data_IF_852514802738
#
_entry.id   IF_852514802738
#
_cell.length_a   1.000
_cell.length_b   1.000
_cell.length_c   1.000
_cell.angle_alpha   90.00
_cell.angle_beta   90.00
_cell.angle_gamma   90.00
#
_symmetry.space_group_name_H-M   'P 1'
#
loop_
_entity.id
_entity.type
_entity.pdbx_description
1 polymer ?
#
# COMPACT_ATOMS: atom_id res chain seq x y z
N UNK A 1 -16.32 2.67 17.30
CA UNK A 1 -16.49 1.97 16.37
C UNK A 1 -15.55 0.54 16.68
N UNK A 2 -15.83 -0.31 16.27
CA UNK A 2 -14.87 -1.31 16.56
C UNK A 2 -13.76 -1.04 15.26
N UNK A 3 -11.98 -1.14 15.91
CA UNK A 3 -10.92 -0.78 14.64
C UNK A 3 -10.62 -2.35 13.89
N UNK A 4 -11.97 -2.79 13.40
CA UNK A 4 -11.56 -4.42 12.91
C UNK A 4 -10.65 -4.29 11.45
N UNK A 5 -9.62 -5.29 12.01
CA UNK A 5 -8.96 -5.55 10.80
C UNK A 5 -9.10 -7.12 10.33
N UNK A 6 -9.06 -7.03 8.87
CA UNK A 6 -10.04 -8.10 8.30
C UNK A 6 -8.80 -8.97 7.47
N UNK A 7 -8.23 -9.89 7.82
CA UNK A 7 -7.55 -10.87 7.39
C UNK A 7 -8.67 -11.48 6.27
N UNK A 8 -7.78 -11.66 4.73
CA UNK A 8 -8.41 -12.63 3.71
C UNK A 8 -7.30 -13.44 3.28
N UNK A 9 -7.32 -14.61 3.66
CA UNK A 9 -6.25 -15.75 3.49
C UNK A 9 -6.47 -16.22 1.57
N UNK A 10 -5.62 -16.29 1.27
CA UNK A 10 -6.01 -17.04 -0.45
C UNK A 10 -7.27 -16.69 -1.18
N UNK A 11 -6.46 -15.01 -1.22
CA UNK A 11 -8.09 -14.27 -1.71
C UNK A 11 -8.09 -14.40 -2.81
N UNK A 12 -7.56 -14.29 -3.79
CA UNK A 12 -7.45 -14.52 -5.10
C UNK A 12 -7.40 -16.18 -6.00
N UNK A 13 -8.22 -16.39 -6.50
CA UNK A 13 -7.61 -17.87 -7.61
C UNK A 13 -6.55 -18.31 -7.67
N UNK A 14 -5.58 -19.33 -7.33
CA UNK A 14 -4.48 -19.41 -7.88
C UNK A 14 -3.58 -19.22 -9.05
N UNK A 15 -4.84 -18.92 -10.10
CA UNK A 15 -4.00 -18.84 -11.41
C UNK A 15 -4.14 -17.43 -11.84
N UNK A 16 -5.41 -16.67 -11.21
CA UNK A 16 -4.77 -14.98 -11.50
C UNK A 16 -4.00 -14.63 -10.68
N UNK A 17 -4.07 -14.86 -9.56
CA UNK A 17 -2.78 -14.63 -8.67
C UNK A 17 -1.30 -15.11 -9.13
N UNK A 18 -1.45 -16.23 -9.76
CA UNK A 18 0.20 -16.48 -10.69
C UNK A 18 0.11 -15.68 -11.97
N UNK A 19 -0.83 -15.23 -12.66
CA UNK A 19 -1.08 -14.68 -13.74
C UNK A 19 -0.28 -13.24 -13.06
N UNK A 20 -1.12 -12.07 -12.31
CA UNK A 20 -0.60 -11.18 -12.00
C UNK A 20 1.06 -11.15 -11.12
N UNK A 21 1.27 -12.23 -10.50
CA UNK A 21 2.64 -12.32 -10.35
C UNK A 21 3.74 -12.63 -10.93
N UNK A 22 3.46 -13.50 -12.12
CA UNK A 22 4.65 -13.54 -13.16
C UNK A 22 4.70 -11.97 -13.87
N UNK A 23 3.70 -11.32 -14.31
CA UNK A 23 3.72 -10.21 -14.68
C UNK A 23 4.64 -8.97 -13.60
N UNK A 24 4.07 -8.49 -12.81
CA UNK A 24 4.73 -7.69 -11.80
C UNK A 24 6.25 -8.18 -11.57
N UNK A 25 6.85 -9.61 -11.46
CA UNK A 25 8.11 -10.11 -11.52
C UNK A 25 8.82 -10.42 -12.97
N UNK A 26 8.18 -9.77 -14.44
CA UNK A 26 9.07 -10.05 -15.53
C UNK A 26 9.78 -8.83 -16.07
N UNK A 27 10.80 -9.16 -16.55
CA UNK A 27 11.98 -7.80 -16.84
C UNK A 27 11.02 -7.01 -17.46
N UNK A 28 9.81 -7.15 -17.96
CA UNK A 28 9.48 -5.68 -19.08
C UNK A 28 8.55 -4.88 -17.83
N UNK A 29 8.29 -5.62 -16.66
CA UNK A 29 7.59 -4.95 -16.04
C UNK A 29 8.34 -3.81 -15.20
N UNK A 30 7.72 -2.00 -15.91
CA UNK A 30 8.16 -1.04 -15.13
C UNK A 30 8.39 -0.51 -13.57
N UNK A 31 9.11 -0.24 -12.92
CA UNK A 31 9.29 0.23 -11.40
C UNK A 31 9.85 1.44 -11.32
N UNK A 32 9.16 2.36 -10.38
CA UNK A 32 9.96 3.64 -10.36
C UNK A 32 10.73 3.41 -9.17
N UNK A 33 12.10 4.17 -8.82
CA UNK A 33 12.66 4.63 -8.21
C UNK A 33 12.10 5.31 -7.17
N UNK A 34 11.99 5.37 -6.14
CA UNK A 34 11.74 6.48 -4.90
C UNK A 34 13.03 6.55 -3.77
N UNK A 35 13.37 7.31 -3.70
CA UNK A 35 14.23 7.69 -2.83
C UNK A 35 13.91 7.29 -1.13
N UNK A 36 12.50 8.09 -0.92
CA UNK A 36 12.23 7.45 0.10
C UNK A 36 10.81 6.78 0.13
N UNK A 37 10.36 6.39 1.66
CA UNK A 37 8.94 5.44 1.51
C UNK A 37 7.75 6.59 1.83
N UNK A 38 8.12 7.48 2.92
CA UNK A 38 6.99 8.37 2.95
C UNK A 38 7.96 9.73 3.03
N UNK A 39 7.02 11.15 2.44
CA UNK A 39 8.37 12.42 2.80
C UNK A 39 8.04 12.93 4.12
N UNK A 40 8.97 12.98 4.48
CA UNK A 40 9.13 14.06 5.75
C UNK A 40 8.11 15.28 6.25
N UNK A 41 8.03 15.99 4.78
CA UNK A 41 7.21 17.12 5.41
C UNK A 41 5.79 16.43 5.56
N UNK A 42 5.46 15.18 5.29
CA UNK A 42 3.91 14.76 5.59
C UNK A 42 3.72 14.82 6.83
N UNK A 43 5.07 14.04 7.57
CA UNK A 43 4.96 13.69 9.17
C UNK A 43 4.77 15.26 9.70
N UNK A 44 5.92 16.48 9.27
CA UNK A 44 5.68 17.60 10.08
C UNK A 44 4.27 18.30 9.81
N UNK A 45 3.36 17.84 9.10
CA UNK A 45 2.13 18.14 8.66
C UNK A 45 0.91 17.36 9.92
N UNK A 46 1.40 16.29 9.95
CA UNK A 46 0.80 15.24 10.44
C UNK A 46 1.37 15.47 12.17
N UNK A 47 1.88 16.23 12.56
CA UNK A 47 2.59 16.41 13.97
C UNK A 47 3.14 15.04 14.60
N UNK A 48 3.48 14.18 13.74
CA UNK A 48 4.19 12.94 14.55
C UNK A 48 5.62 12.81 14.22
N UNK A 49 5.97 11.96 14.99
CA UNK A 49 7.40 11.73 15.15
C UNK A 49 7.93 11.60 14.06
N UNK A 50 8.68 12.32 13.48
CA UNK A 50 9.92 11.57 12.23
C UNK A 50 10.63 10.56 12.99
N UNK A 51 10.26 9.21 12.66
CA UNK A 51 11.47 8.20 13.14
C UNK A 51 12.81 8.44 12.76
N UNK A 52 14.06 7.60 13.71
CA UNK A 52 15.25 8.28 13.25
C UNK A 52 15.03 7.10 11.89
N UNK A 53 14.82 6.40 11.75
CA UNK A 53 15.00 5.48 10.27
C UNK A 53 14.38 6.29 9.17
N UNK A 54 13.25 7.09 9.26
CA UNK A 54 13.14 8.41 7.77
C UNK A 54 14.32 8.84 7.64
N UNK A 55 15.17 8.81 8.30
CA UNK A 55 16.76 9.72 7.77
C UNK A 55 17.22 9.13 7.24
N UNK A 56 17.47 7.89 7.37
CA UNK A 56 18.25 6.71 7.10
C UNK A 56 18.73 6.75 5.25
N UNK A 57 20.12 7.18 4.96
CA UNK A 57 20.31 7.22 3.56
C UNK A 57 19.84 6.09 2.79
N UNK A 58 19.32 4.58 3.38
CA UNK A 58 19.04 3.94 2.76
C UNK A 58 17.57 3.60 2.71
N UNK A 59 16.84 4.62 2.92
CA UNK A 59 15.29 4.24 2.50
C UNK A 59 14.64 4.67 1.58
N UNK A 60 14.65 2.98 0.73
CA UNK A 60 14.24 3.61 -0.59
C UNK A 60 13.79 2.17 -0.83
N UNK A 61 12.49 2.74 -1.57
CA UNK A 61 11.74 1.83 -2.36
C UNK A 61 11.26 2.01 -4.17
N UNK A 62 10.66 0.73 -4.90
CA UNK A 62 10.24 1.01 -5.59
C UNK A 62 9.13 1.06 -6.01
N UNK A 63 8.39 1.45 -6.94
CA UNK A 63 6.41 1.70 -6.88
C UNK A 63 5.87 1.57 -8.49
N UNK A 64 5.29 1.61 -8.42
CA UNK A 64 4.09 1.31 -9.68
C UNK A 64 2.47 1.80 -9.36
N UNK A 65 2.81 3.58 -9.85
CA UNK A 65 1.42 3.43 -9.95
C UNK A 65 0.21 3.10 -10.80
N UNK A 66 -0.36 2.01 -10.51
CA UNK A 66 -1.73 1.34 -10.98
C UNK A 66 -3.08 2.50 -11.52
N UNK A 67 -3.12 3.34 -10.62
CA UNK A 67 -4.67 4.13 -10.92
C UNK A 67 -4.47 4.79 -9.56
N UNK A 68 -4.59 6.01 -9.83
CA UNK A 68 -4.53 7.28 -8.90
C UNK A 68 -6.11 7.66 -9.93
N UNK A 69 -6.77 8.18 -8.58
CA UNK A 69 -7.54 9.35 -8.48
C UNK A 69 -7.38 10.54 -7.57
N UNK A 70 -6.98 11.73 -8.01
CA UNK A 70 -7.33 13.35 -6.95
C UNK A 70 -8.50 13.29 -6.12
N UNK A 71 -8.32 13.51 -5.00
CA UNK A 71 -9.12 13.65 -3.97
C UNK A 71 -9.30 15.16 -3.65
N UNK A 72 -8.97 16.01 -4.17
CA UNK A 72 -8.61 16.97 -4.30
C UNK A 72 -8.89 18.11 -5.46
N UNK A 73 -10.26 18.56 -5.52
CA UNK A 73 -10.38 19.82 -6.52
C UNK A 73 -9.13 20.53 -7.00
N UNK A 74 -8.24 21.18 -6.22
CA UNK A 74 -7.05 21.64 -6.35
C UNK A 74 -6.08 21.02 -7.14
N UNK A 75 -6.16 19.70 -7.08
CA UNK A 75 -5.06 19.12 -8.21
C UNK A 75 -5.80 18.94 -9.05
N UNK A 76 -5.95 19.84 -10.59
CA UNK A 76 -6.34 19.60 -11.99
C UNK A 76 -6.90 18.67 -11.89
N UNK A 77 -8.21 19.89 -12.10
CA UNK A 77 -9.55 19.20 -11.89
C UNK A 77 -9.83 18.25 -13.35
N UNK A 78 -9.17 17.22 -13.24
CA UNK A 78 -9.80 16.31 -14.54
C UNK A 78 -9.14 14.92 -14.98
N UNK A 79 -8.78 14.22 -14.14
CA UNK A 79 -8.32 13.08 -14.60
C UNK A 79 -7.80 12.47 -13.63
N UNK A 80 -8.49 10.88 -13.03
CA UNK A 80 -7.64 9.91 -12.78
C UNK A 80 -6.98 9.12 -13.57
N UNK A 81 -5.52 9.13 -13.42
CA UNK A 81 -4.43 8.44 -14.16
C UNK A 81 -4.24 6.91 -14.15
N UNK A 82 -4.76 6.09 -14.81
CA UNK A 82 -4.22 4.89 -15.05
C UNK A 82 -3.26 4.06 -15.63
N UNK A 83 -2.21 3.66 -15.29
CA UNK A 83 -1.54 2.65 -16.07
C UNK A 83 -2.12 1.79 -16.83
N UNK A 84 -1.37 1.19 -18.02
CA UNK A 84 -1.48 0.11 -19.12
C UNK A 84 -1.70 -1.29 -18.45
N UNK A 85 -1.42 -1.33 -17.43
CA UNK A 85 -1.32 -2.30 -16.40
C UNK A 85 -2.93 -2.63 -16.26
N UNK A 86 -3.51 -1.18 -15.43
CA UNK A 86 -4.18 -1.41 -14.61
C UNK A 86 -5.50 -1.99 -14.81
N UNK A 87 -5.98 -2.07 -15.94
CA UNK A 87 -6.51 -3.14 -16.64
C UNK A 87 -6.62 -4.61 -16.16
N UNK A 88 -5.33 -5.09 -16.10
CA UNK A 88 -5.53 -6.37 -15.42
C UNK A 88 -5.31 -6.94 -13.94
N UNK A 89 -5.16 -5.81 -13.27
CA UNK A 89 -5.10 -5.52 -11.49
C UNK A 89 -6.76 -4.98 -11.22
N UNK A 90 -7.33 -4.53 -12.37
CA UNK A 90 -8.83 -4.04 -11.96
C UNK A 90 -9.74 -5.02 -11.48
N UNK A 91 -9.60 -6.68 -11.92
CA UNK A 91 -10.38 -7.27 -11.46
C UNK A 91 -9.93 -8.08 -9.89
N UNK A 92 -9.43 -7.30 -9.31
CA UNK A 92 -9.29 -7.64 -7.54
C UNK A 92 -10.27 -7.18 -7.12
N UNK A 93 -10.76 -5.84 -7.80
CA UNK A 93 -12.15 -5.14 -6.80
C UNK A 93 -12.93 -5.53 -6.84
N UNK A 94 -13.43 -6.47 -7.73
CA UNK A 94 -14.67 -7.84 -7.55
C UNK A 94 -14.66 -8.47 -6.96
N UNK A 95 -13.45 -9.11 -6.13
CA UNK A 95 -13.10 -9.97 -5.35
C UNK A 95 -13.00 -9.19 -4.17
N UNK A 96 -12.95 -7.91 -3.62
CA UNK A 96 -12.85 -7.27 -2.49
C UNK A 96 -14.61 -6.44 -2.64
N UNK A 97 -15.23 -6.17 -3.29
CA UNK A 97 -16.47 -5.90 -3.43
C UNK A 97 -17.51 -7.37 -2.50
N UNK A 98 -16.85 -8.18 -2.42
CA UNK A 98 -17.71 -9.26 -1.66
C UNK A 98 -17.05 -9.36 0.22
N UNK A 99 -16.48 -8.67 0.44
CA UNK A 99 -15.67 -8.32 1.48
C UNK A 99 -15.91 -6.93 1.95
N UNK A 100 -16.39 -6.21 1.28
CA UNK A 100 -16.03 -4.78 2.16
C UNK A 100 -17.50 -3.99 0.74
N UNK A 101 -17.87 -3.03 1.47
CA UNK A 101 -18.88 -2.31 0.54
C UNK A 101 -17.99 -1.29 0.59
N UNK A 102 -17.68 -0.63 -0.79
CA UNK A 102 -16.86 0.50 -0.87
C UNK A 102 -17.60 1.35 -2.26
N UNK A 103 -17.67 2.85 -2.46
CA UNK A 103 -18.39 3.52 -3.65
C UNK A 103 -16.96 3.87 -4.55
N UNK A 104 -15.77 4.10 -4.75
CA UNK A 104 -15.10 4.35 -5.46
C UNK A 104 -13.55 3.74 -4.86
N UNK A 105 -12.75 3.74 -5.81
CA UNK A 105 -11.36 3.66 -5.93
C UNK A 105 -10.67 5.06 -5.94
N UNK A 106 -9.56 5.12 -5.21
CA UNK A 106 -9.36 6.08 -5.02
C UNK A 106 -7.79 6.37 -5.61
N UNK A 107 -6.71 5.12 -4.91
CA UNK A 107 -5.70 4.76 -5.44
C UNK A 107 -5.23 3.47 -5.37
N UNK A 108 -4.47 2.79 -6.45
CA UNK A 108 -4.33 1.18 -6.44
C UNK A 108 -2.55 1.56 -6.87
N UNK A 109 -1.50 1.15 -6.10
CA UNK A 109 -0.49 1.05 -6.01
C UNK A 109 0.55 0.11 -6.19
N UNK A 110 1.40 -0.46 -6.42
CA UNK A 110 2.55 -1.63 -6.26
C UNK A 110 3.64 -1.28 -5.38
N UNK A 111 3.90 -1.57 -4.40
CA UNK A 111 5.44 -1.05 -3.85
C UNK A 111 6.49 -2.45 -3.64
N UNK A 112 7.82 -2.54 -4.08
CA UNK A 112 8.41 -3.14 -4.02
C UNK A 112 9.47 -2.72 -2.85
N UNK A 113 9.80 -3.39 -1.86
CA UNK A 113 10.85 -2.93 -0.65
C UNK A 113 12.07 -4.05 -1.38
N UNK A 114 13.39 -3.80 -1.32
CA UNK A 114 14.45 -4.54 -1.49
C UNK A 114 14.61 -5.15 0.02
N UNK A 115 15.46 -6.16 0.04
CA UNK A 115 16.21 -6.63 1.08
C UNK A 115 17.80 -5.71 1.13
N UNK A 116 17.88 -5.17 2.34
CA UNK A 116 18.96 -4.25 2.80
C UNK A 116 19.92 -5.14 3.69
N UNK A 117 20.07 -6.29 3.91
CA UNK A 117 20.51 -6.96 5.11
C UNK A 117 20.21 -6.68 6.42
N UNK A 118 18.80 -5.72 6.84
CA UNK A 118 18.75 -5.44 8.38
C UNK A 118 17.05 -5.49 7.98
N UNK A 119 16.15 -5.39 8.99
CA UNK A 119 15.06 -4.74 9.07
C UNK A 119 14.95 -3.71 9.17
N UNK A 120 14.09 -2.70 8.30
CA UNK A 120 13.80 -1.22 8.48
C UNK A 120 12.33 -1.15 8.66
N UNK A 121 12.08 -0.70 9.80
CA UNK A 121 10.75 0.15 9.67
C UNK A 121 10.39 1.20 9.25
N UNK A 122 9.74 1.41 8.40
CA UNK A 122 9.38 2.45 7.59
C UNK A 122 8.91 3.48 8.15
N UNK A 123 8.77 4.80 8.22
CA UNK A 123 7.78 5.64 8.62
C UNK A 123 6.59 5.36 8.94
N UNK A 124 5.60 5.47 10.39
CA UNK A 124 4.05 5.86 10.49
C UNK A 124 3.54 6.64 9.54
N UNK A 125 2.70 6.19 9.00
CA UNK A 125 1.10 7.24 8.77
C UNK A 125 0.16 6.74 8.32
N UNK A 126 -0.59 7.54 7.93
CA UNK A 126 -1.93 7.39 7.03
C UNK A 126 -1.66 6.85 5.49
N UNK A 127 -2.74 6.25 4.99
CA UNK A 127 -2.33 6.38 3.40
C UNK A 127 -2.79 7.42 2.67
N UNK A 128 -4.19 7.86 3.21
CA UNK A 128 -4.94 8.94 2.66
C UNK A 128 -5.02 9.95 3.31
N UNK A 129 -4.74 11.96 3.40
CA UNK A 129 -4.73 12.55 4.43
C UNK A 129 -5.60 13.80 3.41
N UNK A 130 -6.50 14.24 4.51
CA UNK A 130 -7.02 15.57 4.33
C UNK A 130 -5.87 16.81 4.35
N UNK A 131 -5.73 17.60 3.22
CA UNK A 131 -4.99 18.52 3.31
C UNK A 131 -5.58 20.02 3.88
N UNK A 132 -7.10 19.79 4.52
CA UNK A 132 -7.67 20.89 4.64
C UNK A 132 -8.03 20.64 6.02
N UNK A 133 -8.13 19.46 6.39
CA UNK A 133 -8.40 18.66 8.17
C UNK A 133 -7.08 18.65 8.65
N UNK A 134 -6.32 18.69 8.07
CA UNK A 134 -4.83 17.96 8.89
C UNK A 134 -5.44 16.48 9.05
N UNK A 135 -6.12 15.62 8.76
CA UNK A 135 -6.47 14.37 9.54
C UNK A 135 -7.08 13.47 8.40
N UNK A 136 -6.83 11.94 9.17
CA UNK A 136 -6.76 11.26 8.51
C UNK A 136 -7.94 10.73 8.20
N UNK A 137 -9.00 10.70 7.07
CA UNK A 137 -10.52 10.65 6.92
C UNK A 137 -10.79 8.93 7.29
N UNK A 138 -11.87 8.67 7.54
CA UNK A 138 -12.46 7.36 8.53
C UNK A 138 -13.24 6.79 7.88
N UNK A 139 -13.91 7.61 6.66
CA UNK A 139 -14.59 6.83 5.42
C UNK A 139 -13.71 6.16 4.05
N UNK A 140 -12.60 6.24 4.79
CA UNK A 140 -11.72 5.60 3.77
C UNK A 140 -10.84 4.14 4.04
N UNK A 141 -11.14 3.08 3.53
CA UNK A 141 -10.63 1.62 3.85
C UNK A 141 -9.48 1.43 3.02
N UNK A 142 -8.61 0.88 3.04
CA UNK A 142 -7.24 0.51 3.18
C UNK A 142 -6.56 -0.95 2.80
N UNK A 143 -6.69 -1.16 2.06
CA UNK A 143 -5.87 -2.87 1.13
C UNK A 143 -4.63 -2.73 1.03
N UNK A 144 -4.15 -4.09 1.96
CA UNK A 144 -2.96 -4.51 1.54
C UNK A 144 -2.86 -5.98 1.10
N UNK A 145 -2.65 -6.40 -0.48
CA UNK A 145 -2.31 -7.27 -0.92
C UNK A 145 -1.01 -7.64 -0.76
N UNK A 146 -0.71 -8.85 -0.74
CA UNK A 146 0.72 -9.44 -0.44
C UNK A 146 0.74 -10.73 -1.47
N UNK A 147 2.21 -10.06 -2.55
CA UNK A 147 2.78 -10.91 -3.31
C UNK A 147 3.71 -11.77 -2.91
N UNK A 148 4.63 -11.42 -2.19
CA UNK A 148 5.43 -12.19 -1.43
C UNK A 148 5.43 -12.53 0.02
N UNK A 149 5.90 -14.29 -0.18
CA UNK A 149 5.96 -14.47 1.48
C UNK A 149 7.38 -14.25 1.99
N UNK A 150 7.73 -13.27 3.21
CA UNK A 150 8.96 -13.24 4.00
C UNK A 150 8.55 -12.84 5.00
N UNK A 151 9.75 -12.60 5.53
CA UNK A 151 9.73 -11.83 7.46
C UNK A 151 9.10 -10.48 7.43
N UNK A 152 9.47 -9.85 6.03
CA UNK A 152 9.21 -8.48 6.15
C UNK A 152 7.30 -8.20 6.23
N UNK A 153 6.71 -7.31 6.48
CA UNK A 153 5.30 -7.01 6.80
C UNK A 153 4.87 -5.35 7.03
N UNK A 154 3.59 -5.88 7.74
CA UNK A 154 2.91 -4.23 8.07
C UNK A 154 2.71 -4.14 9.46
N UNK A 155 3.14 -3.37 10.60
CA UNK A 155 2.47 -3.07 11.44
C UNK A 155 0.93 -2.02 11.53
N UNK A 156 0.18 -2.35 12.02
CA UNK A 156 -1.70 -1.70 12.20
C UNK A 156 -1.77 -1.71 13.56
N UNK A 157 -1.77 -0.34 13.90
CA UNK A 157 -1.82 -0.02 15.19
C UNK A 157 -1.18 -1.11 16.31
N UNK A 158 -0.02 -0.81 16.19
CA UNK A 158 1.38 -1.90 16.78
C UNK A 158 1.30 -3.13 17.14
N UNK A 159 0.13 -3.64 16.14
CA UNK A 159 0.46 -5.21 15.98
C UNK A 159 1.38 -5.42 14.83
N UNK A 160 2.07 -6.06 14.27
CA UNK A 160 2.31 -6.80 12.91
C UNK A 160 1.33 -7.77 12.64
N UNK A 161 1.86 -7.99 11.52
CA UNK A 161 1.47 -8.44 10.03
C UNK A 161 2.23 -8.76 9.05
N UNK A 162 2.60 -9.83 8.97
CA UNK A 162 3.72 -10.65 8.43
C UNK A 162 3.32 -10.93 6.91
N UNK A 163 4.15 -10.33 6.24
CA UNK A 163 3.82 -10.61 4.16
C UNK A 163 3.92 -12.14 4.20
N UNK A 164 2.20 -13.01 3.88
CA UNK A 164 2.25 -14.31 3.14
C UNK A 164 1.39 -13.53 1.88
N UNK A 165 1.96 -14.73 0.61
CA UNK A 165 1.40 -14.14 -0.49
C UNK A 165 0.10 -14.72 -0.80
N UNK A 166 -0.74 -13.88 -1.31
CA UNK A 166 -2.10 -14.58 -1.81
C UNK A 166 -2.40 -13.84 -0.57
N UNK A 167 -2.58 -13.51 0.36
CA UNK A 167 -3.35 -12.67 1.88
C UNK A 167 -3.57 -11.02 1.06
N UNK A 168 -4.55 -10.66 2.08
CA UNK A 168 -5.28 -9.46 1.86
C UNK A 168 -5.46 -9.12 2.90
N UNK A 169 -5.13 -8.16 3.78
CA UNK A 169 -5.30 -7.51 4.69
C UNK A 169 -5.73 -5.68 4.48
N UNK A 170 -7.44 -5.85 4.77
CA UNK A 170 -8.24 -4.51 4.96
C UNK A 170 -8.66 -3.94 6.63
N UNK A 171 -7.96 -2.72 6.41
CA UNK A 171 -8.49 -1.87 7.82
C UNK A 171 -9.01 -0.59 7.25
N UNK A 172 -8.88 0.27 8.06
CA UNK A 172 -9.79 2.10 7.96
C UNK A 172 -8.38 2.61 7.77
N UNK A 173 -8.23 3.95 7.22
CA UNK A 173 -7.43 4.55 7.09
C UNK A 173 -7.25 5.43 8.33
N UNK A 174 -8.16 5.65 9.45
CA UNK A 174 -7.60 6.24 10.36
C UNK A 174 -6.50 5.39 11.37
N UNK A 175 -6.29 4.23 11.29
CA UNK A 175 -5.95 3.57 11.82
C UNK A 175 -4.01 3.79 11.42
N UNK A 176 -3.55 4.26 12.00
CA UNK A 176 -1.81 4.72 11.67
C UNK A 176 -1.27 3.31 11.54
N UNK A 177 -0.20 3.11 10.71
CA UNK A 177 0.53 1.74 10.27
C UNK A 177 1.97 2.54 9.63
N UNK A 178 2.35 1.32 9.71
CA UNK A 178 4.38 1.52 8.76
C UNK A 178 4.01 0.15 7.93
N UNK A 179 5.01 -0.10 7.38
CA UNK A 179 5.76 -1.32 6.92
C UNK A 179 6.99 -1.46 7.18
N UNK A 180 7.46 -2.60 6.88
CA UNK A 180 9.25 -2.94 7.34
C UNK A 180 9.60 -4.06 6.57
N UNK A 181 11.10 -3.93 5.90
CA UNK A 181 11.79 -4.56 4.56
C UNK A 181 11.85 -6.03 5.33
N UNK A 182 12.06 -6.59 4.74
CA UNK A 182 12.25 -8.39 4.43
C UNK A 182 13.70 -8.69 4.50
N UNK A 183 13.99 -9.30 5.45
CA UNK A 183 15.59 -9.94 5.32
C UNK A 183 16.01 -11.57 5.13
N UNK A 184 15.22 -12.27 4.55
CA UNK A 184 14.63 -13.72 4.18
C UNK A 184 14.65 -13.79 2.94
N UNK A 185 14.18 -12.52 2.17
CA UNK A 185 13.91 -12.90 0.56
C UNK A 185 14.60 -11.51 0.10
N UNK A 186 14.83 -11.42 -1.26
CA UNK A 186 15.44 -10.88 -1.88
C UNK A 186 14.36 -9.42 -1.98
N UNK A 187 13.11 -9.31 -2.19
CA UNK A 187 12.37 -8.10 -2.23
C UNK A 187 11.13 -8.84 -1.28
N UNK A 188 10.14 -7.55 -0.55
CA UNK A 188 9.08 -7.85 -0.34
C UNK A 188 8.23 -6.99 -1.59
N UNK A 189 6.88 -7.27 -2.32
CA UNK A 189 5.97 -6.78 -3.26
C UNK A 189 4.54 -7.21 -2.40
N UNK A 190 4.06 -5.90 -2.33
CA UNK A 190 2.91 -5.92 -2.10
C UNK A 190 1.81 -4.38 -2.75
N UNK A 191 0.78 -4.73 -3.42
CA UNK A 191 -0.20 -3.96 -3.59
C UNK A 191 -1.08 -3.21 -2.69
N UNK A 192 -1.05 -2.09 -2.62
CA UNK A 192 -1.74 -1.11 -1.63
C UNK A 192 -3.01 -0.64 -2.66
N UNK A 193 -3.77 -0.20 -1.71
CA UNK A 193 -5.70 0.30 -2.37
C UNK A 193 -5.91 0.68 -0.91
N UNK A 194 -6.66 2.11 -1.64
CA UNK A 194 -7.55 3.14 -0.98
C UNK A 194 -8.97 3.06 -1.85
N UNK A 195 -9.94 2.97 -0.76
CA UNK A 195 -11.16 3.35 -1.50
C UNK A 195 -12.18 3.98 -0.44
N UNK A 196 -13.19 4.81 -0.92
CA UNK A 196 -14.00 5.39 -0.33
C UNK A 196 -15.44 4.73 0.20
N UNK A 197 -15.46 4.41 1.70
CA UNK A 197 -16.78 3.59 1.79
C UNK A 197 -18.02 4.18 1.34
#
# INVERSE_FOLDING_TARGET
>A
MSKDIIIKENFLSPLFYQSLKGMIESDTFHWLWRDYNARAESFYQMNMPVSENTKLENNYMFTHILYNNPLDDNFNKNQGWASPFFAKFEPIIYFLEKEISFSKLIRMKLNLYPNQNQRMELAKHYDIYDGKTNKAPDNITITIFNFTTCNGGTVIDGKEYGSKENDAIIFNNSIIHNGFTPTDTQRRIMLNMSFFK
#
